data_IF_226876322834
#
_entry.id   IF_226876322834
#
_cell.length_a   1.000
_cell.length_b   1.000
_cell.length_c   1.000
_cell.angle_alpha   90.00
_cell.angle_beta   90.00
_cell.angle_gamma   90.00
#
_symmetry.space_group_name_H-M   'P 1'
#
loop_
_entity.id
_entity.type
_entity.pdbx_description
1 polymer ?
#
# COMPACT_ATOMS: atom_id res chain seq x y z
N UNK A 1 -29.80 11.74 22.03
CA UNK A 1 -29.30 10.87 20.86
C UNK A 1 -28.95 12.05 19.97
N UNK A 2 -29.59 13.27 19.62
CA UNK A 2 -29.42 14.09 18.83
C UNK A 2 -27.57 14.87 19.02
N UNK A 3 -27.28 14.63 20.49
CA UNK A 3 -25.77 15.72 20.96
C UNK A 3 -25.08 14.71 20.32
N UNK A 4 -25.03 13.37 20.59
CA UNK A 4 -23.99 12.80 20.17
C UNK A 4 -23.61 12.72 18.68
N UNK A 5 -24.87 12.78 17.64
CA UNK A 5 -25.00 13.12 16.21
C UNK A 5 -24.42 13.94 15.87
N UNK A 6 -24.47 15.33 16.73
CA UNK A 6 -23.93 16.52 16.55
C UNK A 6 -22.46 16.83 16.85
N UNK A 7 -22.19 15.79 17.62
CA UNK A 7 -20.41 16.14 18.14
C UNK A 7 -20.04 15.00 17.01
N UNK A 8 -20.43 13.68 16.47
CA UNK A 8 -19.73 13.08 15.57
C UNK A 8 -19.58 14.30 13.94
N UNK A 9 -20.67 14.35 13.77
CA UNK A 9 -20.98 15.41 12.30
C UNK A 9 -19.04 16.50 12.62
N UNK A 10 -19.73 17.08 13.92
CA UNK A 10 -18.65 18.10 14.23
C UNK A 10 -16.86 17.62 14.02
N UNK A 11 -16.86 16.72 14.58
CA UNK A 11 -14.98 15.56 14.54
C UNK A 11 -15.27 15.48 13.20
N UNK A 12 -16.28 14.62 12.39
CA UNK A 12 -16.15 14.32 11.02
C UNK A 12 -15.77 15.36 9.95
N UNK A 13 -16.49 16.54 10.41
CA UNK A 13 -16.19 17.71 9.28
C UNK A 13 -15.21 18.36 9.78
N UNK A 14 -14.38 18.27 11.05
CA UNK A 14 -13.29 19.17 11.17
C UNK A 14 -11.89 17.93 10.64
N UNK A 15 -12.32 16.74 10.81
CA UNK A 15 -11.09 15.63 10.39
C UNK A 15 -11.42 15.75 9.17
N UNK A 16 -12.05 15.52 8.17
CA UNK A 16 -12.13 15.69 6.55
C UNK A 16 -11.46 17.30 6.27
N UNK A 17 -12.00 18.72 6.82
CA UNK A 17 -11.00 19.78 6.55
C UNK A 17 -9.65 19.73 6.82
N UNK A 18 -9.16 19.15 7.48
CA UNK A 18 -7.76 19.27 7.90
C UNK A 18 -6.67 18.12 7.10
N UNK A 19 -8.15 16.96 6.57
CA UNK A 19 -7.44 15.57 5.75
C UNK A 19 -7.97 16.35 4.64
N UNK A 20 -7.87 17.09 3.74
CA UNK A 20 -8.36 17.41 2.19
C UNK A 20 -7.66 16.67 1.63
N UNK A 21 -5.93 17.26 1.52
CA UNK A 21 -5.17 16.25 0.95
C UNK A 21 -5.35 14.66 0.28
N UNK A 22 -5.74 13.51 1.47
CA UNK A 22 -6.48 12.18 1.42
C UNK A 22 -7.38 12.17 0.63
N UNK A 23 -8.65 13.22 1.01
CA UNK A 23 -9.53 12.82 -0.12
C UNK A 23 -9.50 13.37 -1.36
N UNK A 24 -8.61 14.03 -1.79
CA UNK A 24 -8.40 14.87 -3.16
C UNK A 24 -7.49 13.97 -3.73
N UNK A 25 -6.23 13.67 -3.07
CA UNK A 25 -5.23 12.80 -3.89
C UNK A 25 -4.77 11.33 -3.68
N UNK A 26 -4.84 10.49 -1.77
CA UNK A 26 -5.36 10.07 -1.60
C UNK A 26 -4.19 9.29 -0.50
N UNK A 27 -4.36 8.39 0.30
CA UNK A 27 -3.24 7.92 1.10
C UNK A 27 -1.67 8.37 1.12
N UNK A 28 -1.31 8.72 0.23
CA UNK A 28 -0.16 9.30 0.16
C UNK A 28 0.18 10.87 0.60
N UNK A 29 -1.19 11.04 0.66
CA UNK A 29 -1.08 13.05 1.38
C UNK A 29 -2.17 13.18 2.52
N UNK A 30 -2.12 11.64 3.26
CA UNK A 30 -2.16 11.84 4.65
C UNK A 30 -1.74 12.61 5.42
N UNK A 31 -1.95 13.76 6.02
CA UNK A 31 -1.17 14.39 7.10
C UNK A 31 -1.51 13.82 8.48
N UNK A 32 -0.41 14.12 9.31
CA UNK A 32 -0.08 14.01 10.98
C UNK A 32 -1.12 14.68 11.38
N UNK A 33 -2.35 13.90 12.19
CA UNK A 33 -3.17 14.52 12.60
C UNK A 33 -3.36 14.11 14.01
N UNK A 34 -2.93 14.73 14.88
CA UNK A 34 -3.27 14.47 16.38
C UNK A 34 -4.82 14.40 17.42
N UNK A 35 -4.96 14.04 18.57
CA UNK A 35 -6.74 13.87 18.83
C UNK A 35 -6.81 15.44 19.57
N UNK A 36 -5.43 16.19 19.97
CA UNK A 36 -5.84 17.23 20.47
C UNK A 36 -5.98 18.44 19.58
N UNK A 37 -5.73 18.21 18.17
CA UNK A 37 -5.74 19.14 17.62
C UNK A 37 -7.22 19.38 16.94
N UNK A 38 -7.70 18.27 16.55
CA UNK A 38 -9.34 17.94 16.52
C UNK A 38 -10.44 18.81 17.47
N UNK A 39 -9.60 18.46 18.90
CA UNK A 39 -10.37 18.58 20.38
C UNK A 39 -10.22 20.19 20.62
N UNK A 40 -9.17 20.96 20.04
CA UNK A 40 -8.62 22.03 20.26
C UNK A 40 -9.88 22.93 19.12
N UNK A 41 -9.63 22.55 17.82
CA UNK A 41 -10.44 23.05 17.18
C UNK A 41 -12.02 23.12 16.62
N UNK A 42 -12.60 22.26 17.64
CA UNK A 42 -14.21 21.98 17.65
C UNK A 42 -14.62 22.55 19.48
N UNK A 43 -13.30 22.61 20.39
CA UNK A 43 -13.52 23.28 21.70
C UNK A 43 -13.99 22.68 22.44
N UNK A 44 -13.77 21.00 22.48
CA UNK A 44 -14.23 20.03 23.17
C UNK A 44 -12.41 19.14 23.83
N UNK A 45 -13.05 18.36 24.67
CA UNK A 45 -11.93 17.26 25.37
C UNK A 45 -11.55 16.28 24.75
N UNK A 46 -9.51 16.28 24.24
CA UNK A 46 -9.31 15.49 23.76
C UNK A 46 -9.88 13.67 23.87
N UNK A 47 -10.16 13.64 25.55
CA UNK A 47 -10.83 11.89 25.91
C UNK A 47 -12.14 11.83 25.12
N UNK A 48 -12.95 13.08 25.07
CA UNK A 48 -14.65 13.06 24.48
C UNK A 48 -14.39 12.49 22.71
N UNK A 49 -13.52 13.33 21.98
CA UNK A 49 -12.94 13.33 20.30
C UNK A 49 -12.55 11.60 20.39
N UNK A 50 -11.51 10.94 21.07
CA UNK A 50 -11.33 9.66 21.41
C UNK A 50 -12.40 8.77 21.43
N UNK A 51 -13.36 8.71 22.51
CA UNK A 51 -14.54 8.23 23.03
C UNK A 51 -15.68 7.65 21.15
N UNK A 52 -15.78 9.68 21.26
CA UNK A 52 -16.94 9.51 19.97
C UNK A 52 -16.24 8.94 18.77
N UNK A 53 -15.39 8.70 18.20
CA UNK A 53 -14.62 8.37 16.87
C UNK A 53 -14.36 6.47 17.29
N UNK A 54 -14.37 6.48 18.08
CA UNK A 54 -14.15 4.69 18.43
C UNK A 54 -15.16 4.31 17.70
N UNK A 55 -15.14 2.81 16.64
CA UNK A 55 -15.82 2.13 16.48
C UNK A 55 -17.23 2.64 15.29
N UNK A 56 -16.45 4.01 14.58
CA UNK A 56 -17.39 5.14 13.62
C UNK A 56 -16.68 5.11 11.91
N UNK A 57 -17.28 4.73 11.20
CA UNK A 57 -16.88 4.69 9.85
C UNK A 57 -17.72 6.05 9.16
N UNK A 58 -16.61 6.54 8.49
CA UNK A 58 -16.71 7.26 7.15
C UNK A 58 -16.77 6.42 5.53
N UNK A 59 -17.78 6.52 5.23
CA UNK A 59 -17.71 6.38 3.76
C UNK A 59 -17.13 7.23 2.92
N UNK A 60 -16.48 7.48 2.33
CA UNK A 60 -15.70 7.76 1.42
C UNK A 60 -15.70 7.91 0.03
N UNK A 61 -15.29 8.64 -1.21
CA UNK A 61 -15.18 8.53 -2.67
C UNK A 61 -13.98 7.08 -2.97
N UNK A 62 -13.40 6.78 -1.84
CA UNK A 62 -11.73 5.60 -1.75
C UNK A 62 -12.49 4.34 -1.26
N UNK A 63 -13.63 4.17 -0.15
CA UNK A 63 -14.10 3.61 0.35
C UNK A 63 -14.51 3.46 2.02
N UNK A 64 -14.76 2.77 3.16
CA UNK A 64 -15.21 3.09 4.14
C UNK A 64 -13.94 3.13 4.94
N UNK A 65 -13.82 4.28 6.03
CA UNK A 65 -12.49 4.58 6.58
C UNK A 65 -13.26 4.24 7.86
N UNK A 66 -12.37 3.58 8.99
CA UNK A 66 -12.62 4.00 10.82
C UNK A 66 -12.36 5.33 10.64
N UNK A 67 -13.08 6.28 11.02
CA UNK A 67 -12.40 7.62 11.78
C UNK A 67 -11.38 7.77 12.73
N UNK A 68 -10.72 6.94 13.08
CA UNK A 68 -9.17 6.46 14.00
C UNK A 68 -8.31 6.64 12.85
N UNK A 69 -8.61 5.57 11.60
CA UNK A 69 -7.62 5.81 10.82
C UNK A 69 -7.04 7.26 10.31
N UNK A 70 -7.40 8.70 10.82
CA UNK A 70 -7.00 9.43 10.45
C UNK A 70 -6.09 10.08 11.24
N UNK A 71 -6.20 9.88 12.48
CA UNK A 71 -5.54 10.11 13.67
C UNK A 71 -3.75 9.46 13.53
N UNK A 72 -2.60 10.12 12.60
CA UNK A 72 -1.79 9.21 12.72
C UNK A 72 -0.22 10.06 13.18
N UNK A 73 0.50 9.03 13.79
CA UNK A 73 1.80 9.89 14.17
C UNK A 73 2.29 10.93 13.14
N UNK A 74 3.25 11.81 13.63
CA UNK A 74 3.97 12.16 12.62
C UNK A 74 5.34 11.83 12.43
N UNK A 75 5.84 11.66 11.15
CA UNK A 75 6.93 11.55 10.65
C UNK A 75 7.73 12.88 10.30
N UNK A 76 8.98 13.13 10.82
CA UNK A 76 9.91 14.38 10.47
C UNK A 76 10.10 14.66 8.79
N UNK A 77 9.78 15.93 8.24
CA UNK A 77 10.69 15.76 7.05
C UNK A 77 11.94 16.26 6.90
N UNK A 78 12.56 15.91 6.03
CA UNK A 78 13.79 16.08 5.70
C UNK A 78 14.35 17.45 5.67
N UNK A 79 13.83 18.36 5.19
CA UNK A 79 13.80 19.89 4.49
C UNK A 79 13.43 20.82 4.95
N UNK A 80 12.32 20.38 6.17
CA UNK A 80 11.40 21.51 6.75
C UNK A 80 10.24 21.45 5.69
N UNK A 81 10.23 20.68 5.25
CA UNK A 81 8.60 19.97 4.19
C UNK A 81 7.88 19.80 4.84
N UNK A 82 6.28 19.64 4.21
CA UNK A 82 5.32 18.92 4.94
C UNK A 82 5.51 17.79 5.49
N UNK A 83 5.14 17.53 7.02
CA UNK A 83 5.60 16.53 8.12
C UNK A 83 4.52 15.50 7.40
N UNK A 84 4.80 13.83 7.19
CA UNK A 84 4.76 12.84 6.54
C UNK A 84 3.71 12.10 7.65
N UNK A 85 2.33 11.43 7.53
CA UNK A 85 1.72 10.31 8.32
C UNK A 85 2.57 9.15 8.32
N UNK A 86 2.90 8.34 9.61
CA UNK A 86 3.26 7.08 9.18
C UNK A 86 2.63 5.83 8.15
N UNK A 87 2.08 6.46 8.06
CA UNK A 87 1.26 5.64 7.13
C UNK A 87 0.82 5.91 5.31
N UNK A 88 1.30 7.37 5.18
CA UNK A 88 1.49 7.63 4.04
C UNK A 88 3.10 7.39 3.72
N UNK A 89 3.77 7.14 4.68
CA UNK A 89 5.37 6.50 4.32
C UNK A 89 5.36 4.96 4.01
N UNK A 90 4.26 4.20 5.29
CA UNK A 90 4.32 2.85 4.90
C UNK A 90 3.20 2.51 3.10
N UNK A 91 2.77 3.43 2.48
CA UNK A 91 2.12 3.62 1.50
C UNK A 91 3.36 3.49 0.65
N UNK A 92 4.19 4.61 0.83
CA UNK A 92 5.18 4.62 -0.22
C UNK A 92 6.23 3.46 -0.24
N UNK A 93 6.55 2.72 1.04
CA UNK A 93 7.37 1.77 1.01
C UNK A 93 6.71 0.70 0.31
N UNK A 94 5.50 0.49 0.49
CA UNK A 94 4.59 -0.55 -0.35
C UNK A 94 4.96 -0.18 -2.35
N UNK A 95 4.59 0.94 -2.18
CA UNK A 95 4.55 1.46 -3.66
C UNK A 95 6.05 1.05 -4.12
N UNK A 96 7.18 1.55 -3.78
CA UNK A 96 8.74 1.14 -4.29
C UNK A 96 9.09 -0.36 -4.48
N UNK A 97 8.48 -0.82 -3.30
CA UNK A 97 8.48 -2.43 -3.52
C UNK A 97 7.82 -3.26 -4.19
N UNK A 98 6.55 -3.07 -4.44
CA UNK A 98 5.72 -3.31 -5.56
C UNK A 98 6.11 -3.06 -6.63
N UNK A 99 6.73 -2.09 -7.38
CA UNK A 99 7.20 -1.46 -8.51
C UNK A 99 8.92 -2.09 -8.40
N UNK A 100 9.53 -2.81 -7.86
CA UNK A 100 10.88 -3.04 -7.74
C UNK A 100 11.27 -4.40 -8.65
N UNK A 101 12.11 -4.04 -9.63
CA UNK A 101 12.54 -5.33 -10.82
C UNK A 101 13.37 -6.49 -9.64
N UNK A 102 12.83 -7.07 -10.69
CA UNK A 102 13.17 -9.07 -10.32
C UNK A 102 14.89 -8.97 -10.40
N UNK A 103 15.43 -8.09 -10.89
CA UNK A 103 17.02 -8.21 -11.52
C UNK A 103 17.66 -7.02 -10.49
N UNK A 104 16.90 -6.55 -9.90
CA UNK A 104 17.71 -5.59 -9.21
C UNK A 104 16.50 -4.82 -8.06
N UNK A 105 16.01 -5.70 -6.91
CA UNK A 105 15.93 -5.77 -5.65
C UNK A 105 16.32 -4.78 -5.00
N UNK A 106 15.50 -3.98 -4.29
CA UNK A 106 15.74 -2.36 -3.68
C UNK A 106 16.30 -3.00 -1.99
N UNK A 107 17.09 -2.33 -1.52
CA UNK A 107 17.64 -2.81 -0.14
C UNK A 107 16.83 -1.69 0.93
N UNK A 108 16.63 -1.75 1.93
CA UNK A 108 16.03 -1.29 2.87
C UNK A 108 16.74 0.74 2.83
N UNK A 109 18.32 0.30 2.70
CA UNK A 109 18.90 1.39 2.33
C UNK A 109 18.54 2.63 1.35
N UNK A 110 17.99 2.03 0.31
CA UNK A 110 17.89 2.20 -0.98
C UNK A 110 16.45 2.81 -1.19
N UNK A 111 15.80 2.13 -0.14
CA UNK A 111 14.21 2.84 0.28
C UNK A 111 14.57 3.96 0.70
N UNK A 112 15.42 4.41 1.37
CA UNK A 112 15.59 5.56 2.57
C UNK A 112 16.03 6.75 1.49
N UNK A 113 16.76 6.29 0.88
CA UNK A 113 17.58 6.95 -0.38
C UNK A 113 16.13 7.58 -1.10
N UNK A 114 15.68 6.92 -1.36
CA UNK A 114 14.60 6.97 -2.40
C UNK A 114 13.54 7.86 -1.46
N UNK A 115 12.69 7.58 -1.05
CA UNK A 115 12.41 8.44 0.72
C UNK A 115 12.52 9.88 0.68
N UNK A 116 14.01 10.10 0.81
CA UNK A 116 14.75 11.01 1.42
C UNK A 116 14.44 12.25 -0.31
N UNK A 117 15.07 11.33 -1.30
CA UNK A 117 14.33 12.31 -2.95
C UNK A 117 13.00 12.90 -2.90
N UNK A 118 11.95 11.88 -1.67
CA UNK A 118 10.69 12.52 -1.88
C UNK A 118 9.88 13.49 -0.47
N UNK A 119 11.25 13.71 -0.10
CA UNK A 119 11.15 14.96 1.36
C UNK A 119 10.92 14.02 2.38
N UNK A 120 11.10 12.59 2.80
CA UNK A 120 10.57 12.01 3.77
C UNK A 120 11.81 11.42 4.46
N UNK A 121 12.89 11.91 5.71
CA UNK A 121 13.52 11.48 6.18
C UNK A 121 13.04 10.73 7.00
N UNK A 122 13.87 9.60 6.88
CA UNK A 122 13.42 8.18 7.87
C UNK A 122 14.58 7.60 8.18
N UNK A 123 14.89 6.96 9.26
CA UNK A 123 16.13 5.78 9.67
C UNK A 123 15.76 4.58 8.84
N UNK A 124 16.57 3.97 8.59
CA UNK A 124 16.79 2.54 8.19
C UNK A 124 15.84 1.42 8.89
N UNK A 125 16.36 1.63 10.48
CA UNK A 125 15.06 0.10 11.05
C UNK A 125 14.02 0.83 11.03
N UNK A 126 13.73 2.09 10.82
CA UNK A 126 11.94 2.80 10.80
C UNK A 126 11.19 1.63 9.38
N UNK A 127 12.25 1.69 8.42
CA UNK A 127 11.76 1.36 7.11
C UNK A 127 11.66 -0.60 7.65
N UNK A 128 12.84 -0.84 8.15
CA UNK A 128 12.26 -2.44 8.13
C UNK A 128 11.28 -2.70 8.87
N UNK A 129 10.86 -1.96 10.44
CA UNK A 129 10.28 -2.37 10.99
C UNK A 129 8.44 -1.74 10.06
N UNK A 130 8.00 -0.95 9.57
CA UNK A 130 7.48 -0.75 8.46
C UNK A 130 6.95 -1.86 8.08
N UNK A 131 8.28 -2.57 7.17
CA UNK A 131 8.37 -3.52 6.21
C UNK A 131 7.69 -4.58 7.18
N UNK A 132 8.58 -5.04 7.58
CA UNK A 132 8.03 -6.04 8.95
C UNK A 132 6.22 -6.23 9.35
N UNK A 133 5.61 -4.79 9.88
CA UNK A 133 4.42 -4.55 9.71
C UNK A 133 3.92 -5.11 8.72
N UNK A 134 3.94 -4.61 7.51
CA UNK A 134 3.22 -5.03 6.39
C UNK A 134 3.44 -6.08 5.72
N UNK A 135 4.15 -7.17 6.81
CA UNK A 135 4.51 -8.56 5.97
C UNK A 135 5.44 -8.65 5.35
N UNK A 136 6.27 -8.01 4.77
CA UNK A 136 6.92 -7.96 3.48
C UNK A 136 8.73 -8.48 3.85
N UNK A 137 9.11 -9.59 2.91
CA UNK A 137 10.30 -9.83 3.62
C UNK A 137 11.52 -9.14 3.38
N UNK A 138 12.38 -9.41 3.83
CA UNK A 138 14.10 -8.74 3.43
C UNK A 138 14.06 -9.00 2.29
N UNK A 139 14.96 -7.69 1.55
CA UNK A 139 14.91 -7.57 0.36
C UNK A 139 16.20 -9.10 -0.25
N UNK A 140 16.82 -9.47 0.87
CA UNK A 140 17.49 -10.84 0.70
C UNK A 140 16.41 -11.83 0.69
N UNK A 141 15.21 -12.01 1.22
CA UNK A 141 14.35 -12.83 0.45
C UNK A 141 13.90 -12.68 -0.29
N UNK A 142 13.38 -11.87 -0.90
CA UNK A 142 13.05 -11.44 -1.68
C UNK A 142 13.49 -11.23 -3.12
N UNK A 143 14.81 -11.09 -3.06
CA UNK A 143 16.09 -11.95 -4.06
C UNK A 143 15.67 -13.36 -4.50
N UNK A 144 16.05 -13.79 -3.13
CA UNK A 144 15.99 -15.37 -3.35
C UNK A 144 14.78 -15.77 -4.25
N UNK A 145 13.52 -15.28 -3.67
CA UNK A 145 12.35 -15.94 -3.93
C UNK A 145 12.08 -15.30 -5.32
N UNK A 146 11.96 -14.50 -6.15
CA UNK A 146 12.09 -13.90 -7.29
C UNK A 146 13.32 -14.63 -8.06
N UNK A 147 14.25 -14.86 -7.50
CA UNK A 147 15.08 -15.98 -8.47
C UNK A 147 14.93 -17.41 -8.44
N UNK A 148 14.12 -18.18 -7.35
CA UNK A 148 13.51 -19.23 -7.51
C UNK A 148 12.77 -19.27 -8.85
N UNK A 149 11.64 -17.86 -9.02
CA UNK A 149 10.30 -17.51 -9.51
C UNK A 149 11.18 -18.03 -11.21
N UNK A 150 12.15 -17.27 -11.53
CA UNK A 150 12.86 -16.75 -12.53
C UNK A 150 13.22 -18.37 -13.33
N UNK A 151 14.08 -19.22 -12.27
CA UNK A 151 14.88 -20.44 -12.65
C UNK A 151 13.20 -21.58 -12.84
N UNK A 152 12.06 -21.72 -12.45
CA UNK A 152 11.12 -21.95 -12.56
C UNK A 152 9.92 -21.86 -13.80
N UNK A 153 10.27 -20.65 -13.65
CA UNK A 153 9.57 -20.20 -15.04
C UNK A 153 10.20 -20.32 -16.61
N UNK A 154 11.60 -21.03 -16.46
CA UNK A 154 12.73 -21.01 -17.72
C UNK A 154 12.61 -22.62 -17.38
N UNK A 155 11.99 -23.55 -16.87
CA UNK A 155 11.99 -24.91 -16.28
C UNK A 155 10.58 -25.62 -17.06
N UNK A 156 9.43 -24.80 -17.63
CA UNK A 156 8.39 -25.07 -17.44
C UNK A 156 8.54 -25.97 -18.90
N UNK A 157 8.23 -26.95 -19.35
CA UNK A 157 7.98 -27.92 -20.23
C UNK A 157 7.53 -27.63 -21.42
N UNK A 158 8.11 -27.50 -22.19
CA UNK A 158 7.34 -27.33 -23.41
C UNK A 158 6.31 -28.33 -24.07
N UNK A 159 4.93 -27.35 -24.16
CA UNK A 159 3.73 -28.21 -24.48
C UNK A 159 3.90 -29.72 -25.50
N UNK A 160 3.49 -30.88 -25.43
CA UNK A 160 4.53 -32.00 -26.08
C UNK A 160 3.09 -31.79 -27.54
N UNK A 161 1.90 -30.89 -27.30
CA UNK A 161 0.88 -30.86 -28.54
C UNK A 161 1.66 -30.94 -30.05
N UNK A 162 2.70 -30.60 -30.32
CA UNK A 162 3.08 -30.19 -31.65
C UNK A 162 3.48 -31.58 -32.14
N UNK A 163 3.16 -33.23 -32.30
CA UNK A 163 3.45 -33.87 -32.33
C UNK A 163 2.08 -34.81 -33.42
N UNK A 164 1.64 -34.27 -33.65
CA UNK A 164 0.37 -35.20 -34.42
C UNK A 164 -0.32 -34.23 -35.78
N UNK A 165 1.05 -34.62 -36.50
CA UNK A 165 1.25 -33.92 -38.12
C UNK A 165 1.24 -34.91 -39.30
N UNK A 166 2.28 -35.98 -38.96
CA UNK A 166 3.09 -36.99 -40.00
C UNK A 166 2.73 -37.98 -40.23
N UNK A 167 1.32 -38.38 -40.03
CA UNK A 167 0.96 -39.79 -39.85
C UNK A 167 -0.38 -40.35 -40.40
N UNK A 168 -0.85 -39.54 -41.19
CA UNK A 168 -2.19 -40.04 -42.03
C UNK A 168 -2.03 -39.39 -43.39
N UNK A 169 -0.79 -40.02 -44.39
CA UNK A 169 -1.03 -39.55 -45.79
C UNK A 169 -0.78 -41.20 -46.43
N UNK A 170 -1.14 -42.17 -45.89
CA UNK A 170 -0.60 -43.59 -46.59
C UNK A 170 -1.85 -44.73 -46.63
N UNK A 171 -2.81 -44.52 -46.65
CA UNK A 171 -4.08 -45.36 -46.82
C UNK A 171 -4.97 -45.05 -47.03
N UNK A 172 -4.79 -44.39 -48.35
CA UNK A 172 -5.54 -44.38 -49.47
C UNK A 172 -5.20 -44.53 -50.61
N UNK A 173 -5.30 -45.73 -51.01
CA UNK A 173 -5.14 -46.33 -52.13
C UNK A 173 -5.48 -47.69 -52.19
N UNK A 174 -6.07 -48.58 -52.91
CA UNK A 174 -6.55 -49.69 -53.24
C UNK A 174 -7.72 -50.51 -52.68
N UNK A 175 -9.00 -49.61 -52.80
CA UNK A 175 -9.88 -50.19 -53.72
C UNK A 175 -10.16 -49.33 -54.82
N UNK A 176 -9.62 -49.97 -55.89
CA UNK A 176 -10.99 -49.53 -57.45
C UNK A 176 -9.60 -50.57 -58.38
N UNK A 177 -10.20 -51.65 -58.52
CA UNK A 177 -10.54 -52.12 -60.34
C UNK A 177 -10.47 -53.55 -60.51
N UNK A 178 -11.61 -54.00 -61.37
CA UNK A 178 -11.43 -55.45 -61.82
C UNK A 178 -11.54 -56.58 -61.15
#
# INVERSE_FOLDING_TARGET
>A
LDQRARTILKVSTEIVRQQDGFFTQGVAHLRPLNLKAVADAIQMHESTVSRVTANKYMATNRGIFELKYFFTASIASADGGDAHSAEAVRHHIKQLIDGENPSAILSDDTIVERLRTTGIDIARRTVAKYREAMRIPSSVQRRRDKQSMLGNALRAPANPSDRTSSEKSDRSRDIASA
#
